data_IF_622571604625
#
_entry.id   IF_622571604625
#
_cell.length_a   1.000
_cell.length_b   1.000
_cell.length_c   1.000
_cell.angle_alpha   90.00
_cell.angle_beta   90.00
_cell.angle_gamma   90.00
#
_symmetry.space_group_name_H-M   'P 1'
#
loop_
_entity.id
_entity.type
_entity.pdbx_description
1 polymer ?
#
# COMPACT_ATOMS: atom_id res chain seq x y z
N UNK A 1 -1.20 -20.79 8.92
CA UNK A 1 -1.25 -19.37 7.60
C UNK A 1 -0.33 -18.58 8.00
N UNK A 2 0.09 -17.87 7.38
CA UNK A 2 0.63 -16.85 7.49
C UNK A 2 0.30 -15.37 8.07
N UNK A 3 0.81 -14.94 9.22
CA UNK A 3 0.52 -13.84 9.68
C UNK A 3 0.67 -12.72 8.99
N UNK A 4 1.06 -12.32 7.95
CA UNK A 4 1.69 -11.50 7.12
C UNK A 4 0.72 -11.09 6.22
N UNK A 5 0.95 -9.89 6.30
CA UNK A 5 -0.52 -9.32 4.62
C UNK A 5 0.34 -8.47 4.19
N UNK A 6 0.55 -8.68 2.69
CA UNK A 6 1.17 -7.88 1.54
C UNK A 6 -0.03 -6.46 1.52
N UNK A 7 0.65 -5.71 1.58
CA UNK A 7 0.23 -4.04 1.55
C UNK A 7 0.86 -3.17 0.33
N UNK A 8 0.03 -2.24 0.02
CA UNK A 8 -0.16 -0.99 -1.09
C UNK A 8 -0.81 -0.39 -1.15
N UNK A 9 -0.38 0.70 -1.15
CA UNK A 9 -1.90 1.85 -1.50
C UNK A 9 -1.66 2.71 -2.90
N UNK A 10 -3.01 3.06 -3.72
CA UNK A 10 -3.00 3.96 -4.78
C UNK A 10 -3.21 5.48 -4.30
N UNK A 11 -2.83 6.39 -5.14
CA UNK A 11 -3.39 7.82 -5.34
C UNK A 11 -3.64 8.24 -6.19
N UNK A 12 -5.11 9.33 -5.75
CA UNK A 12 -5.49 10.00 -7.29
C UNK A 12 -4.55 11.75 -7.20
N UNK A 13 -3.71 11.96 -6.46
CA UNK A 13 -3.11 13.25 -6.73
C UNK A 13 -1.68 12.79 -7.03
N UNK A 14 -0.66 13.69 -7.26
CA UNK A 14 0.68 12.98 -7.30
C UNK A 14 1.62 14.25 -5.94
N UNK A 15 2.34 14.06 -5.75
CA UNK A 15 3.68 14.67 -4.82
C UNK A 15 3.34 16.34 -5.78
N UNK A 16 3.50 16.38 -6.73
CA UNK A 16 3.72 17.92 -7.24
C UNK A 16 2.15 18.65 -7.07
N UNK A 17 1.16 17.85 -6.88
CA UNK A 17 -0.12 18.84 -6.63
C UNK A 17 -0.51 19.02 -5.48
N UNK A 18 0.43 18.20 -4.57
CA UNK A 18 0.67 18.38 -2.98
C UNK A 18 1.57 19.24 -2.33
N UNK A 19 2.73 19.65 -3.20
CA UNK A 19 3.73 20.60 -2.86
C UNK A 19 5.18 19.86 -1.97
N UNK A 20 4.94 18.20 -2.14
CA UNK A 20 5.76 17.28 -1.72
C UNK A 20 5.88 16.19 -0.92
N UNK A 21 6.61 15.01 -1.06
CA UNK A 21 5.99 13.87 -0.57
C UNK A 21 5.66 13.90 1.27
N UNK A 22 6.45 15.02 2.05
CA UNK A 22 5.97 15.26 3.53
C UNK A 22 4.62 15.94 3.70
N UNK A 23 4.04 16.06 2.78
CA UNK A 23 2.50 16.25 3.01
C UNK A 23 1.03 15.42 2.81
N UNK A 24 1.86 14.31 3.87
CA UNK A 24 1.25 13.10 4.17
C UNK A 24 -0.55 13.48 4.68
N UNK A 25 -0.68 14.59 4.97
CA UNK A 25 -2.61 14.45 4.99
C UNK A 25 -3.39 14.73 3.80
N UNK A 26 -2.73 15.33 2.41
CA UNK A 26 -2.65 15.76 1.54
C UNK A 26 -3.17 15.02 -0.08
N UNK A 27 -2.77 13.43 0.75
CA UNK A 27 -2.65 12.19 -0.29
C UNK A 27 -4.43 12.36 -0.51
N UNK A 28 -4.58 11.77 -1.38
CA UNK A 28 -5.78 11.13 -1.70
C UNK A 28 -5.54 9.74 -2.07
N UNK A 29 -5.94 8.73 -1.02
CA UNK A 29 -5.68 7.51 -1.42
C UNK A 29 -6.91 7.05 -2.02
N UNK A 30 -6.78 6.43 -3.34
CA UNK A 30 -7.71 5.68 -3.67
C UNK A 30 -8.66 4.27 -3.79
N UNK A 31 -7.44 3.80 -3.64
CA UNK A 31 -7.30 1.96 -3.54
C UNK A 31 -6.34 1.33 -2.69
N UNK A 32 -6.62 0.25 -1.85
CA UNK A 32 -5.52 -0.44 -1.04
C UNK A 32 -5.81 -1.39 -1.75
N UNK A 33 -4.32 -2.53 -1.94
CA UNK A 33 -5.16 -3.75 -1.82
C UNK A 33 -4.01 -4.72 -0.81
N UNK A 34 -4.57 -5.79 -0.74
CA UNK A 34 -3.83 -6.60 0.35
C UNK A 34 -4.16 -8.36 -0.18
N UNK A 35 -2.48 -8.77 0.47
CA UNK A 35 -2.92 -10.40 -0.27
C UNK A 35 -2.18 -10.80 0.99
N UNK A 36 -2.54 -11.89 1.57
CA UNK A 36 -1.81 -12.86 2.71
C UNK A 36 -0.95 -14.32 1.53
N UNK A 37 -1.07 -14.07 0.25
CA UNK A 37 -0.57 -14.95 -0.07
C UNK A 37 -1.73 -16.17 -1.02
N UNK A 38 -2.97 -16.22 -0.42
CA UNK A 38 -4.13 -16.77 -1.28
C UNK A 38 -5.44 -15.80 -1.56
N UNK A 39 -5.60 -14.73 -0.65
CA UNK A 39 -6.68 -14.35 -0.58
C UNK A 39 -6.20 -12.87 -1.19
N UNK A 40 -6.67 -12.11 -2.00
CA UNK A 40 -6.63 -10.94 -2.51
C UNK A 40 -7.94 -9.83 -2.53
N UNK A 41 -7.63 -8.65 -1.41
CA UNK A 41 -8.73 -7.72 -1.49
C UNK A 41 -8.21 -6.60 -1.89
N UNK A 42 -9.18 -6.21 -2.17
CA UNK A 42 -9.30 -4.35 -3.33
C UNK A 42 -10.00 -4.11 -2.01
N UNK A 43 -10.00 -2.77 -1.58
CA UNK A 43 -10.06 -1.53 -1.04
C UNK A 43 -10.60 -0.44 -1.48
N UNK A 44 -11.73 0.05 -2.20
CA UNK A 44 -11.84 1.39 -3.30
C UNK A 44 -13.26 1.00 -2.70
N UNK A 45 -13.51 2.64 -3.20
CA UNK A 45 -15.03 3.11 -3.01
C UNK A 45 -15.63 3.72 -4.53
N UNK A 46 -15.55 2.29 -5.41
CA UNK A 46 -16.15 2.69 -6.55
C UNK A 46 -16.69 1.31 -7.40
N UNK A 47 -17.24 0.77 -8.11
CA UNK A 47 -18.18 -0.13 -8.31
C UNK A 47 -17.30 -0.74 -9.09
N UNK A 48 -16.52 -1.44 -8.61
CA UNK A 48 -15.37 -2.66 -9.50
C UNK A 48 -15.55 -4.03 -9.41
N UNK A 49 -15.33 -4.65 -10.54
CA UNK A 49 -14.82 -6.31 -10.14
C UNK A 49 -13.83 -6.32 -10.33
N UNK A 50 -13.06 -7.28 -9.66
CA UNK A 50 -11.34 -7.49 -9.64
C UNK A 50 -11.51 -9.24 -10.05
N UNK A 51 -10.90 -10.00 -11.03
CA UNK A 51 -11.34 -11.40 -10.61
C UNK A 51 -9.99 -11.62 -10.03
N UNK A 52 -10.37 -12.53 -9.10
CA UNK A 52 -9.74 -13.08 -7.90
C UNK A 52 -9.46 -12.34 -6.75
N UNK A 53 -10.17 -11.14 -6.37
CA UNK A 53 -10.22 -10.74 -5.53
C UNK A 53 -11.42 -10.34 -4.77
N UNK A 54 -11.75 -9.88 -4.07
CA UNK A 54 -12.93 -9.55 -2.78
C UNK A 54 -12.54 -7.99 -2.99
N UNK A 55 -13.60 -7.32 -3.20
CA UNK A 55 -13.82 -6.17 -3.57
C UNK A 55 -14.51 -5.65 -1.99
N UNK A 56 -14.25 -4.40 -1.30
CA UNK A 56 -14.47 -3.65 -0.32
C UNK A 56 -14.29 -2.56 0.01
N UNK A 57 -15.78 -1.97 0.37
CA UNK A 57 -15.39 -0.50 0.61
C UNK A 57 -14.36 -0.12 0.90
N UNK A 58 -14.01 0.96 0.87
CA UNK A 58 -12.04 1.56 1.08
C UNK A 58 -12.38 1.74 2.76
N UNK A 59 -13.80 2.01 3.46
CA UNK A 59 -13.64 2.35 4.76
C UNK A 59 -13.62 1.40 5.94
N UNK A 60 -13.82 -0.10 5.27
CA UNK A 60 -13.58 -1.59 5.61
C UNK A 60 -12.51 -1.72 5.98
N UNK A 61 -11.13 -0.88 5.32
CA UNK A 61 -9.90 -1.52 5.40
C UNK A 61 -9.47 -0.98 7.08
N UNK A 62 -9.72 -0.17 7.94
CA UNK A 62 -9.86 0.02 9.23
C UNK A 62 -9.86 -0.89 9.89
N UNK A 63 -11.13 -1.97 9.98
CA UNK A 63 -11.63 -2.40 10.62
C UNK A 63 -10.99 -3.92 10.50
N UNK A 64 -10.48 -4.17 9.11
CA UNK A 64 -9.59 -5.42 8.70
C UNK A 64 -8.14 -5.44 9.27
N UNK A 65 -7.58 -3.94 9.10
CA UNK A 65 -6.27 -3.65 9.63
C UNK A 65 -5.92 -3.84 10.95
N UNK A 66 -7.47 -3.43 11.68
CA UNK A 66 -7.49 -3.77 13.74
C UNK A 66 -7.55 -5.20 14.05
N UNK A 67 -8.16 -6.02 13.12
CA UNK A 67 -8.25 -7.60 13.20
C UNK A 67 -6.82 -8.15 12.97
N UNK A 68 -6.25 -7.82 12.37
CA UNK A 68 -4.89 -8.37 11.67
C UNK A 68 -4.50 -8.14 12.58
N UNK A 69 -3.76 -6.66 12.91
CA UNK A 69 -3.35 -6.16 14.39
C UNK A 69 -3.17 -7.23 15.85
N UNK A 70 -4.74 -7.06 16.06
CA UNK A 70 -5.18 -7.74 17.62
C UNK A 70 -4.56 -9.24 16.90
N UNK A 71 -4.54 -9.68 16.29
CA UNK A 71 -4.39 -11.40 15.61
C UNK A 71 -2.39 -11.51 15.75
N UNK A 72 -1.48 -10.52 16.30
CA UNK A 72 -0.42 -10.71 16.30
C UNK A 72 0.49 -10.31 14.28
N UNK A 73 -0.64 -9.87 13.62
CA UNK A 73 -0.22 -9.49 11.76
C UNK A 73 0.96 -9.13 12.31
N UNK A 74 1.66 -8.76 10.82
CA UNK A 74 2.83 -8.19 10.10
C UNK A 74 2.08 -8.14 8.70
N UNK A 75 2.25 -6.27 8.73
CA UNK A 75 2.67 -5.78 6.77
C UNK A 75 3.89 -5.97 6.18
N UNK A 76 3.43 -6.47 5.20
CA UNK A 76 4.82 -6.15 4.11
C UNK A 76 4.54 -5.55 3.12
N UNK A 77 5.52 -4.80 2.49
CA UNK A 77 5.63 -4.13 1.98
C UNK A 77 6.60 -3.39 0.96
N UNK A 78 6.95 -2.66 0.38
CA UNK A 78 8.25 -1.78 0.17
C UNK A 78 7.99 -0.49 -0.10
N UNK A 79 8.76 0.37 0.76
CA UNK A 79 8.32 1.52 1.04
C UNK A 79 7.12 2.29 2.02
N UNK A 80 6.63 1.23 2.78
CA UNK A 80 5.45 1.57 3.49
C UNK A 80 5.54 2.15 4.55
N UNK A 81 6.60 1.98 5.24
CA UNK A 81 6.70 2.78 6.55
C UNK A 81 7.16 4.16 6.43
N UNK A 82 7.51 4.49 5.17
CA UNK A 82 7.97 5.89 4.76
C UNK A 82 6.51 6.54 4.22
N UNK A 83 5.65 5.79 3.60
CA UNK A 83 5.16 6.03 2.73
C UNK A 83 3.41 5.84 2.87
N UNK A 84 3.35 4.75 2.67
CA UNK A 84 1.43 4.23 2.65
C UNK A 84 0.73 4.20 3.75
N UNK A 85 1.80 4.03 5.25
CA UNK A 85 1.58 3.89 6.21
C UNK A 85 1.44 5.43 6.85
N UNK A 86 2.23 6.60 6.58
CA UNK A 86 1.73 7.73 6.83
C UNK A 86 1.25 8.14 5.85
N UNK A 87 0.33 8.04 4.95
CA UNK A 87 -0.45 8.75 3.51
C UNK A 87 -1.66 8.24 4.58
N UNK A 88 -2.13 6.95 4.90
CA UNK A 88 -3.15 6.34 5.33
C UNK A 88 -3.35 7.26 6.97
N UNK A 89 -2.54 7.01 7.79
CA UNK A 89 -2.77 7.76 8.96
C UNK A 89 -3.31 9.29 8.54
N UNK A 90 -2.67 10.02 8.06
CA UNK A 90 -2.46 11.35 7.77
C UNK A 90 -4.07 11.70 6.76
N UNK A 91 -4.09 11.17 6.33
CA UNK A 91 -5.11 11.41 5.08
C UNK A 91 -6.78 10.93 5.53
N UNK A 92 -6.61 9.57 6.11
CA UNK A 92 -7.83 8.76 6.57
C UNK A 92 -7.83 8.77 7.64
N UNK A 93 -7.52 9.03 8.80
CA UNK A 93 -6.80 9.08 10.49
C UNK A 93 -7.64 7.80 10.74
N UNK A 94 -6.76 6.61 10.04
CA UNK A 94 -6.78 5.22 10.64
C UNK A 94 -5.77 5.20 11.74
N UNK A 95 -7.04 5.24 12.71
CA UNK A 95 -5.79 5.06 14.18
C UNK A 95 -4.96 3.90 14.67
N UNK A 96 -5.59 2.67 13.40
CA UNK A 96 -4.64 1.51 13.81
C UNK A 96 -3.08 1.46 13.21
N UNK A 97 -3.37 2.63 11.85
CA UNK A 97 -1.96 2.72 11.23
C UNK A 97 -0.98 3.16 12.03
N UNK A 98 -1.05 4.15 13.14
CA UNK A 98 -0.30 4.73 14.09
C UNK A 98 0.23 3.43 15.12
N UNK A 99 -0.43 2.59 15.54
CA UNK A 99 0.31 1.34 16.24
C UNK A 99 1.00 0.27 15.55
N UNK A 100 0.67 0.41 14.29
CA UNK A 100 1.49 -0.41 13.05
C UNK A 100 2.60 0.26 13.31
N UNK A 101 2.86 1.88 12.83
CA UNK A 101 4.18 2.79 13.14
C UNK A 101 4.86 2.48 14.12
N UNK A 102 4.15 2.57 15.52
CA UNK A 102 5.27 2.84 16.67
C UNK A 102 5.79 1.30 17.11
N UNK A 103 5.18 -0.05 16.31
CA UNK A 103 5.98 -1.11 16.82
C UNK A 103 6.11 -1.57 15.29
N UNK A 104 6.79 -0.27 13.82
CA UNK A 104 7.45 -1.00 13.16
C UNK A 104 8.27 -2.06 12.95
N UNK A 105 9.13 -2.10 13.70
CA UNK A 105 10.84 -3.13 13.75
C UNK A 105 10.49 -4.06 14.15
N UNK A 106 8.87 -4.49 14.72
CA UNK A 106 8.44 -6.21 14.84
C UNK A 106 7.07 -5.81 13.84
N UNK A 107 6.65 -5.00 13.41
CA UNK A 107 4.90 -4.99 12.56
C UNK A 107 4.85 -5.20 11.14
N UNK A 108 5.91 -4.49 10.70
CA UNK A 108 6.69 -3.90 9.53
C UNK A 108 7.50 -4.70 8.91
N UNK A 109 7.46 -5.13 7.72
CA UNK A 109 8.26 -5.95 7.08
C UNK A 109 8.55 -5.31 5.76
N UNK A 110 9.25 -3.87 5.78
CA UNK A 110 9.16 -2.85 4.71
C UNK A 110 11.11 -3.14 3.85
N UNK A 111 10.46 -3.82 2.99
CA UNK A 111 11.68 -4.15 1.61
C UNK A 111 12.90 -3.30 1.41
N UNK A 112 11.87 -2.06 1.11
CA UNK A 112 13.15 -0.67 0.81
C UNK A 112 13.85 -0.84 1.75
N UNK A 113 13.48 -0.47 3.20
CA UNK A 113 14.23 -0.58 4.08
C UNK A 113 15.72 -1.74 4.56
N UNK A 114 15.19 -2.84 4.46
CA UNK A 114 16.23 -3.98 4.36
C UNK A 114 16.62 -4.26 3.58
N UNK A 115 16.79 -3.84 2.09
CA UNK A 115 17.38 -3.67 1.02
C UNK A 115 18.45 -2.23 0.82
N UNK A 116 18.07 -1.18 1.91
CA UNK A 116 19.22 -0.47 1.57
C UNK A 116 19.90 -0.34 2.87
N UNK A 117 19.65 -1.44 4.34
CA UNK A 117 20.52 -1.31 4.79
C UNK A 117 21.28 -2.53 4.23
N UNK A 118 21.13 -3.49 3.65
CA UNK A 118 22.05 -4.42 2.98
C UNK A 118 23.01 -3.82 1.81
N UNK A 119 22.45 -3.34 1.10
CA UNK A 119 23.10 -2.52 -0.19
C UNK A 119 23.72 -1.46 -0.23
N UNK A 120 23.23 -0.94 0.96
CA UNK A 120 23.97 0.85 1.20
C UNK A 120 23.30 1.84 0.18
N UNK A 121 21.89 1.41 -0.18
CA UNK A 121 21.02 2.06 -1.36
C UNK A 121 19.81 1.62 -1.56
N UNK A 122 19.11 2.89 -1.27
CA UNK A 122 17.50 2.34 -2.18
C UNK A 122 17.65 1.64 -3.42
N UNK A 123 17.30 0.91 -3.43
CA UNK A 123 16.69 -0.32 -4.85
C UNK A 123 14.81 -0.22 -4.68
N UNK A 124 14.76 0.21 -6.30
CA UNK A 124 13.01 0.48 -6.39
C UNK A 124 12.91 -1.06 -6.98
N UNK A 125 11.30 -1.26 -6.47
CA UNK A 125 10.42 -2.33 -6.36
C UNK A 125 10.82 -3.19 -7.77
N UNK A 126 9.89 -2.65 -8.71
CA UNK A 126 10.44 -3.18 -9.97
C UNK A 126 12.11 -3.90 -10.25
N UNK A 127 13.24 -3.35 -9.56
CA UNK A 127 14.15 -3.58 -10.15
C UNK A 127 14.89 -5.11 -8.85
N UNK A 128 13.54 -5.39 -7.70
CA UNK A 128 13.65 -6.64 -7.23
C UNK A 128 12.71 -7.26 -7.71
N UNK A 129 11.61 -7.27 -8.41
CA UNK A 129 10.73 -8.01 -9.29
C UNK A 129 11.61 -8.29 -10.53
N UNK A 130 12.59 -7.56 -11.40
CA UNK A 130 13.15 -7.65 -12.31
C UNK A 130 14.25 -8.70 -12.41
N UNK A 131 14.86 -8.89 -11.11
CA UNK A 131 16.12 -9.81 -10.78
C UNK A 131 15.51 -10.96 -10.53
N UNK A 132 14.40 -11.45 -9.80
CA UNK A 132 14.44 -12.25 -8.77
C UNK A 132 12.92 -13.55 -8.89
N UNK A 133 11.97 -12.49 -9.76
CA UNK A 133 11.04 -12.97 -10.27
C UNK A 133 10.80 -13.09 -12.07
N UNK A 134 11.80 -12.14 -12.51
CA UNK A 134 11.72 -11.99 -13.92
C UNK A 134 10.08 -11.06 -14.16
N UNK A 135 9.60 -10.37 -13.07
CA UNK A 135 8.63 -9.91 -13.34
C UNK A 135 8.71 -8.21 -14.08
N UNK A 136 7.74 -7.22 -14.27
CA UNK A 136 7.78 -5.71 -14.19
C UNK A 136 6.60 -5.29 -13.77
N UNK A 137 6.55 -4.58 -13.04
CA UNK A 137 5.39 -3.52 -13.34
C UNK A 137 4.24 -3.34 -14.61
N UNK A 138 3.08 -3.37 -14.35
CA UNK A 138 2.21 -2.90 -15.44
C UNK A 138 1.90 -1.74 -15.77
N UNK A 139 2.33 -0.79 -14.99
CA UNK A 139 2.18 0.52 -14.58
C UNK A 139 3.13 1.32 -13.46
N UNK A 140 3.24 2.86 -13.32
CA UNK A 140 3.90 3.73 -12.68
C UNK A 140 2.70 4.44 -11.95
N UNK A 141 2.93 4.68 -10.67
CA UNK A 141 2.45 5.74 -9.71
C UNK A 141 1.78 6.80 -10.58
N UNK A 142 2.26 7.42 -11.77
CA UNK A 142 1.69 8.66 -12.66
C UNK A 142 0.60 7.76 -12.96
N UNK A 143 0.58 6.65 -13.79
CA UNK A 143 -0.71 5.83 -14.62
C UNK A 143 -1.81 6.00 -13.59
N UNK A 144 -1.45 5.12 -12.02
CA UNK A 144 -2.43 5.64 -11.30
C UNK A 144 -3.59 6.71 -11.65
N UNK A 145 -2.58 7.84 -10.93
CA UNK A 145 -3.31 8.93 -10.91
C UNK A 145 -4.40 9.20 -12.08
N UNK A 146 -3.35 9.15 -13.43
CA UNK A 146 -4.30 9.31 -15.00
C UNK A 146 -5.73 8.13 -14.85
N UNK A 147 -5.32 6.98 -14.98
CA UNK A 147 -6.45 6.02 -14.97
C UNK A 147 -7.87 6.38 -14.18
N UNK A 148 -7.69 7.15 -12.86
CA UNK A 148 -8.61 7.57 -11.75
C UNK A 148 -9.06 8.45 -12.05
N UNK A 149 -8.45 9.69 -12.83
CA UNK A 149 -8.94 10.35 -13.13
C UNK A 149 -9.86 11.02 -14.47
N UNK A 150 -9.86 9.12 -15.36
CA UNK A 150 -10.22 9.41 -16.54
C UNK A 150 -11.49 8.37 -16.00
N UNK A 151 -11.83 7.75 -15.06
CA UNK A 151 -12.76 7.05 -14.40
C UNK A 151 -12.36 5.22 -14.73
N UNK A 152 -11.21 4.94 -15.32
CA UNK A 152 -11.28 3.83 -15.75
C UNK A 152 -10.42 2.88 -13.83
N UNK A 153 -11.33 3.16 -13.17
CA UNK A 153 -11.38 2.25 -11.68
C UNK A 153 -10.09 0.79 -11.77
N UNK A 154 -10.86 0.02 -12.94
CA UNK A 154 -10.39 -1.35 -12.60
C UNK A 154 -8.84 -1.30 -12.80
N UNK A 155 -8.26 -0.23 -13.82
CA UNK A 155 -6.72 -0.47 -13.70
C UNK A 155 -5.67 -0.05 -12.89
N UNK A 156 -6.85 0.50 -12.33
CA UNK A 156 -5.94 1.09 -10.92
C UNK A 156 -5.62 0.14 -9.90
#
# INVERSE_FOLDING_TARGET
MSNILSFDIETGNTAADIGGWQNTHMWKVTCVTTTDGENNTVYIDKAVEVEGAVVKELKQLKYDLDDHFQKGGKLLGHNIVAFDLPALRDSMDIYIVRKYLEEKETRCIDTSRMMTKAAGKRIPLDNLAKCNLNSQKSGDGLSAVRWWSEGKYEEV
#
